data_IF_733479033296
#
_entry.id   IF_733479033296
#
_cell.length_a   1.000
_cell.length_b   1.000
_cell.length_c   1.000
_cell.angle_alpha   90.00
_cell.angle_beta   90.00
_cell.angle_gamma   90.00
#
_symmetry.space_group_name_H-M   'P 1'
#
loop_
_entity.id
_entity.type
_entity.pdbx_description
1 polymer ?
#
# COMPACT_ATOMS: atom_id res chain seq x y z
N UNK A 1 26.32 60.74 13.57
CA UNK A 1 27.01 60.83 12.92
C UNK A 1 28.08 59.78 12.15
N UNK A 2 28.33 60.17 11.50
CA UNK A 2 29.09 61.18 10.01
C UNK A 2 29.05 60.90 8.79
N UNK A 3 28.17 61.63 7.77
CA UNK A 3 28.52 62.38 6.92
C UNK A 3 29.24 61.61 5.77
N UNK A 4 29.04 61.45 4.58
CA UNK A 4 29.25 62.19 3.16
C UNK A 4 30.68 61.51 2.37
N UNK A 5 30.80 61.43 1.49
CA UNK A 5 30.23 62.12 0.10
C UNK A 5 30.95 60.91 -1.20
N UNK A 6 30.53 61.13 -2.31
CA UNK A 6 29.91 61.73 -2.80
C UNK A 6 31.55 62.32 -4.22
N UNK A 7 31.73 62.18 -5.02
CA UNK A 7 32.53 61.87 -6.44
C UNK A 7 31.82 61.81 -7.58
N UNK A 8 31.63 63.26 -8.61
CA UNK A 8 30.80 63.31 -9.62
C UNK A 8 32.34 63.86 -10.44
N UNK A 9 32.82 63.18 -11.76
CA UNK A 9 33.42 63.84 -12.58
C UNK A 9 32.87 63.97 -14.04
N UNK A 10 32.98 64.89 -14.56
CA UNK A 10 31.94 64.90 -16.40
C UNK A 10 33.27 65.48 -16.98
N UNK A 11 32.77 65.40 -18.18
CA UNK A 11 33.07 65.68 -19.50
C UNK A 11 35.01 65.40 -20.24
N UNK A 12 34.42 65.39 -21.17
CA UNK A 12 34.94 65.70 -22.66
C UNK A 12 34.96 64.79 -23.95
N UNK A 13 33.51 65.63 -24.45
CA UNK A 13 33.15 65.55 -26.11
C UNK A 13 34.76 65.19 -27.45
N UNK A 14 35.01 64.93 -27.88
CA UNK A 14 35.24 65.61 -29.22
C UNK A 14 34.39 64.73 -30.23
N UNK A 15 33.29 65.66 -31.14
CA UNK A 15 33.57 64.89 -32.48
C UNK A 15 34.42 65.10 -33.27
N UNK A 16 34.99 63.84 -33.98
CA UNK A 16 35.22 64.30 -35.35
C UNK A 16 34.21 63.21 -36.88
N UNK A 17 34.22 63.49 -37.83
CA UNK A 17 33.40 63.47 -39.58
C UNK A 17 33.94 61.84 -39.57
N UNK A 18 32.93 61.57 -40.50
CA UNK A 18 32.62 60.93 -41.71
C UNK A 18 33.83 59.64 -42.29
N UNK A 19 33.40 58.56 -42.51
CA UNK A 19 33.39 58.12 -43.84
C UNK A 19 32.73 56.71 -44.33
N UNK A 20 31.49 57.33 -45.50
CA UNK A 20 30.79 56.73 -46.02
C UNK A 20 31.77 55.36 -46.61
N UNK A 21 31.61 53.92 -46.31
CA UNK A 21 32.49 52.80 -46.67
C UNK A 21 31.28 51.86 -47.27
N UNK A 22 30.79 51.94 -47.92
CA UNK A 22 29.32 50.67 -48.76
C UNK A 22 30.25 49.39 -48.70
N UNK A 23 30.41 48.54 -48.08
CA UNK A 23 30.79 47.35 -48.26
C UNK A 23 29.96 46.37 -48.15
N UNK A 24 29.27 45.62 -48.86
CA UNK A 24 28.38 44.18 -49.37
C UNK A 24 29.22 43.10 -48.44
N UNK A 25 28.91 43.02 -47.28
CA UNK A 25 29.17 41.60 -46.93
C UNK A 25 27.97 40.47 -47.42
N UNK A 26 28.71 39.64 -48.53
CA UNK A 26 27.69 38.87 -48.90
C UNK A 26 27.40 38.27 -47.97
N UNK A 27 25.98 37.86 -48.07
CA UNK A 27 25.05 36.56 -47.27
C UNK A 27 25.36 35.39 -48.36
N UNK A 28 26.65 34.53 -47.68
CA UNK A 28 26.90 33.23 -47.68
C UNK A 28 27.49 32.83 -46.85
N UNK A 29 27.20 32.83 -45.22
CA UNK A 29 27.75 31.92 -44.41
C UNK A 29 26.92 31.84 -43.12
N UNK A 30 25.34 31.31 -43.06
CA UNK A 30 24.15 30.93 -42.50
C UNK A 30 24.40 29.32 -42.68
N UNK A 31 24.86 28.75 -42.48
CA UNK A 31 24.65 26.76 -42.49
C UNK A 31 25.34 26.37 -41.63
N UNK A 32 25.95 26.59 -40.33
CA UNK A 32 26.28 26.19 -39.01
C UNK A 32 25.84 26.36 -37.53
N UNK A 33 24.20 26.05 -38.08
CA UNK A 33 23.77 25.96 -36.52
C UNK A 33 23.78 24.92 -36.38
N UNK A 34 24.73 24.35 -35.33
CA UNK A 34 24.95 23.74 -34.17
C UNK A 34 23.43 23.31 -33.52
N UNK A 35 22.62 22.69 -33.63
CA UNK A 35 21.43 22.45 -32.80
C UNK A 35 21.98 22.14 -31.50
N UNK A 36 22.28 22.90 -30.45
CA UNK A 36 22.86 22.75 -29.36
C UNK A 36 21.65 21.38 -28.96
N UNK A 37 22.02 20.35 -28.73
CA UNK A 37 20.63 19.32 -28.50
C UNK A 37 21.01 19.40 -26.70
N UNK A 38 20.05 19.13 -25.89
CA UNK A 38 19.85 19.30 -24.39
C UNK A 38 20.76 18.44 -23.85
N UNK A 39 21.29 17.07 -24.56
CA UNK A 39 22.50 16.60 -23.93
C UNK A 39 23.80 17.08 -23.36
N UNK A 40 24.12 18.34 -24.52
CA UNK A 40 25.48 18.99 -24.20
C UNK A 40 25.60 19.64 -23.12
N UNK A 41 24.41 19.83 -22.54
CA UNK A 41 24.50 21.04 -21.12
C UNK A 41 25.46 20.44 -19.93
N UNK A 42 25.96 21.05 -19.16
CA UNK A 42 27.08 20.57 -18.39
C UNK A 42 25.74 19.71 -17.34
N UNK A 43 26.39 18.88 -16.64
CA UNK A 43 25.05 18.03 -15.34
C UNK A 43 24.68 19.00 -14.48
N UNK A 44 25.77 19.79 -14.36
CA UNK A 44 25.40 20.72 -13.08
C UNK A 44 24.40 21.79 -13.28
N UNK A 45 24.31 22.17 -14.52
CA UNK A 45 23.60 23.09 -15.36
C UNK A 45 21.76 22.42 -15.26
N UNK A 46 21.88 21.38 -15.74
CA UNK A 46 20.44 20.34 -16.04
C UNK A 46 19.91 19.70 -14.32
N UNK A 47 21.23 19.68 -13.26
CA UNK A 47 20.46 19.20 -12.04
C UNK A 47 19.91 20.45 -11.48
N UNK A 48 20.66 21.64 -11.29
CA UNK A 48 19.97 22.63 -10.31
C UNK A 48 19.05 23.32 -11.22
N UNK A 49 18.82 23.32 -12.44
CA UNK A 49 17.36 24.17 -13.70
C UNK A 49 16.56 23.57 -13.67
N UNK A 50 16.97 22.08 -14.31
CA UNK A 50 15.69 21.27 -15.21
C UNK A 50 14.86 20.31 -14.08
N UNK A 51 16.13 19.60 -13.11
CA UNK A 51 15.28 18.51 -12.35
C UNK A 51 14.10 18.74 -11.54
N UNK A 52 14.31 19.79 -10.62
CA UNK A 52 13.09 20.06 -10.00
C UNK A 52 11.83 20.96 -10.76
N UNK A 53 11.96 20.52 -11.99
CA UNK A 53 10.47 21.27 -12.45
C UNK A 53 10.30 19.96 -13.45
N UNK A 54 10.11 18.90 -13.26
CA UNK A 54 10.53 17.67 -14.07
C UNK A 54 9.06 17.02 -13.66
N UNK A 55 7.76 16.51 -13.96
CA UNK A 55 7.50 15.19 -13.15
C UNK A 55 8.51 13.73 -13.51
N UNK A 56 7.72 13.05 -12.50
CA UNK A 56 8.59 11.94 -12.85
C UNK A 56 8.32 10.81 -14.34
N UNK A 57 7.22 11.89 -14.93
CA UNK A 57 6.59 11.22 -16.20
C UNK A 57 7.20 11.25 -16.99
N UNK A 58 7.59 12.71 -17.20
CA UNK A 58 8.68 13.93 -17.81
C UNK A 58 10.51 12.95 -17.82
N UNK A 59 10.89 13.06 -16.34
CA UNK A 59 12.44 12.54 -16.05
C UNK A 59 11.96 10.94 -16.78
N UNK A 60 11.10 10.13 -16.86
CA UNK A 60 11.28 8.75 -17.09
C UNK A 60 11.12 8.84 -18.82
N UNK A 61 10.06 9.88 -19.54
CA UNK A 61 10.01 9.73 -21.04
C UNK A 61 11.47 10.66 -21.19
N UNK A 62 12.22 11.39 -20.61
CA UNK A 62 13.41 12.00 -21.30
C UNK A 62 14.46 11.37 -20.66
N UNK A 63 14.43 10.00 -19.70
CA UNK A 63 15.19 8.55 -19.80
C UNK A 63 15.56 7.98 -20.69
N UNK A 64 14.63 7.86 -21.75
CA UNK A 64 14.14 7.07 -22.55
C UNK A 64 14.91 7.41 -24.04
N UNK A 65 15.19 8.90 -23.86
CA UNK A 65 16.20 9.62 -25.35
C UNK A 65 17.43 9.94 -25.60
N UNK A 66 17.97 9.29 -24.10
CA UNK A 66 19.55 9.16 -24.15
C UNK A 66 19.67 8.38 -23.26
N UNK A 67 20.45 7.83 -23.22
CA UNK A 67 21.60 7.16 -22.05
C UNK A 67 22.24 8.33 -21.26
N UNK A 68 22.75 9.23 -21.45
CA UNK A 68 23.14 10.05 -20.69
C UNK A 68 21.59 10.93 -19.72
N UNK A 69 20.86 10.94 -20.18
CA UNK A 69 19.65 11.27 -19.00
C UNK A 69 18.69 10.21 -18.42
N UNK A 70 19.37 8.70 -18.95
CA UNK A 70 18.89 7.58 -18.34
C UNK A 70 19.71 7.66 -17.16
N UNK A 71 21.42 8.03 -17.07
CA UNK A 71 22.35 8.05 -16.48
C UNK A 71 21.45 8.93 -15.22
N UNK A 72 21.92 9.98 -15.96
CA UNK A 72 21.09 11.38 -14.57
C UNK A 72 20.00 10.89 -13.96
N UNK A 73 18.91 10.44 -14.11
CA UNK A 73 17.55 10.20 -13.71
C UNK A 73 17.74 9.09 -12.21
N UNK A 74 18.89 8.14 -13.07
CA UNK A 74 18.60 7.10 -12.31
C UNK A 74 18.59 6.68 -10.42
N UNK A 75 19.08 7.92 -10.12
CA UNK A 75 19.65 7.99 -8.34
C UNK A 75 18.09 8.42 -8.27
N UNK A 76 17.40 9.18 -9.07
CA UNK A 76 16.18 9.64 -8.83
C UNK A 76 15.01 9.05 -8.76
N UNK A 77 15.16 7.57 -9.75
CA UNK A 77 14.10 6.71 -9.74
C UNK A 77 14.76 5.67 -8.29
N UNK A 78 15.35 5.52 -7.98
CA UNK A 78 16.19 4.64 -7.07
C UNK A 78 15.40 5.49 -5.71
N UNK A 79 15.68 6.50 -5.62
CA UNK A 79 15.01 6.96 -4.57
C UNK A 79 13.67 7.21 -4.28
N UNK A 80 12.59 7.55 -5.30
CA UNK A 80 11.67 7.23 -5.48
C UNK A 80 11.04 6.35 -5.50
N UNK A 81 11.41 4.91 -5.99
CA UNK A 81 11.43 3.31 -5.32
C UNK A 81 11.26 3.34 -4.12
N UNK A 82 12.57 3.33 -3.63
CA UNK A 82 12.27 2.99 -2.21
C UNK A 82 11.75 3.85 -1.56
N UNK A 83 10.96 5.34 -1.60
CA UNK A 83 9.82 6.28 -1.25
C UNK A 83 8.77 4.87 -1.08
N UNK A 84 8.47 5.26 -2.28
CA UNK A 84 6.90 3.90 -2.41
C UNK A 84 6.93 2.50 -2.01
N UNK A 85 7.97 1.87 -1.75
CA UNK A 85 8.80 0.79 -0.78
C UNK A 85 8.35 1.10 0.47
N UNK A 86 8.55 2.01 1.27
CA UNK A 86 8.40 2.81 2.07
C UNK A 86 6.95 3.11 2.29
N UNK A 87 6.23 3.52 1.43
CA UNK A 87 4.88 4.06 1.73
C UNK A 87 3.82 2.52 1.55
N UNK A 88 4.45 1.84 0.83
CA UNK A 88 3.40 0.68 0.69
C UNK A 88 3.98 -0.90 2.32
N UNK A 89 5.04 -0.47 2.47
CA UNK A 89 5.35 -0.67 4.06
C UNK A 89 4.23 -0.01 5.47
N UNK A 90 4.08 0.79 5.17
CA UNK A 90 3.09 2.10 6.33
C UNK A 90 1.40 1.24 6.00
N UNK A 91 1.54 1.13 4.38
CA UNK A 91 -0.17 0.84 4.19
C UNK A 91 -0.41 -0.89 4.22
N UNK A 92 1.21 -1.65 4.21
CA UNK A 92 0.62 -2.75 4.83
C UNK A 92 0.27 -3.07 6.09
N UNK A 93 1.35 -2.36 7.30
CA UNK A 93 1.29 -2.15 8.30
C UNK A 93 0.01 -1.28 8.68
N UNK A 94 -1.03 -0.98 7.93
CA UNK A 94 -2.15 -0.12 8.72
C UNK A 94 -1.33 1.60 9.47
N UNK A 95 -0.37 2.04 9.09
CA UNK A 95 0.37 3.05 9.88
C UNK A 95 -0.22 4.12 8.97
N UNK A 96 -1.56 4.75 8.74
CA UNK A 96 -2.53 5.80 8.29
C UNK A 96 -2.18 6.53 7.80
N UNK A 97 -1.77 6.93 9.00
CA UNK A 97 -1.15 8.41 9.11
C UNK A 97 -0.12 9.06 8.57
N UNK A 98 0.98 7.97 8.63
CA UNK A 98 2.41 8.19 7.58
C UNK A 98 2.11 7.80 6.10
N UNK A 99 1.35 6.76 5.95
CA UNK A 99 1.04 6.82 4.59
C UNK A 99 0.00 7.89 4.24
N UNK A 100 -0.51 8.89 4.37
CA UNK A 100 -1.59 9.79 3.78
C UNK A 100 -0.90 10.83 3.43
N UNK A 101 0.12 11.01 4.77
CA UNK A 101 1.73 12.54 4.25
C UNK A 101 2.09 12.21 3.44
N UNK A 102 2.56 11.00 2.83
CA UNK A 102 3.48 10.40 1.96
C UNK A 102 2.84 10.85 0.41
N UNK A 103 1.60 10.52 0.75
CA UNK A 103 0.71 10.48 -0.56
C UNK A 103 0.75 12.15 -0.91
N UNK A 104 -0.39 12.54 0.39
CA UNK A 104 -0.29 14.07 -0.13
C UNK A 104 0.69 14.91 -0.56
N UNK A 105 2.26 14.37 -0.43
CA UNK A 105 3.44 15.42 -0.56
C UNK A 105 3.95 14.82 -1.60
N UNK A 106 3.02 13.99 -2.37
CA UNK A 106 3.49 13.44 -4.13
C UNK A 106 2.30 12.07 -4.40
N UNK A 107 1.26 12.71 -4.58
CA UNK A 107 0.20 11.65 -5.48
C UNK A 107 0.45 10.56 -6.13
N UNK A 108 1.57 10.98 -7.44
CA UNK A 108 2.01 10.30 -7.91
C UNK A 108 2.40 9.08 -7.71
N UNK A 109 2.77 8.79 -6.77
CA UNK A 109 3.48 7.43 -6.07
C UNK A 109 2.17 6.74 -6.05
N UNK A 110 1.18 7.05 -5.77
CA UNK A 110 -0.03 6.11 -6.22
C UNK A 110 -0.15 4.92 -7.40
N UNK A 111 0.60 5.45 -8.67
CA UNK A 111 1.00 4.98 -9.86
C UNK A 111 2.21 3.95 -9.89
N UNK A 112 3.40 4.57 -8.63
CA UNK A 112 4.21 3.66 -9.04
C UNK A 112 4.66 2.14 -8.45
N UNK A 113 5.21 1.20 -9.14
CA UNK A 113 5.55 0.06 -8.32
C UNK A 113 6.93 -0.04 -6.94
N UNK A 114 6.51 -0.93 -5.98
CA UNK A 114 7.33 -1.52 -5.43
C UNK A 114 7.32 -2.42 -4.41
N UNK A 115 8.32 -2.86 -4.42
CA UNK A 115 8.17 -4.28 -3.36
C UNK A 115 8.12 -4.07 -1.50
N UNK A 116 7.32 -4.61 -1.02
CA UNK A 116 7.19 -4.21 0.44
C UNK A 116 6.85 -5.48 1.31
N UNK A 117 7.01 -5.46 2.54
CA UNK A 117 6.58 -6.57 3.67
C UNK A 117 5.67 -6.04 4.32
N UNK A 118 4.73 -6.58 4.35
CA UNK A 118 3.88 -6.82 6.15
C UNK A 118 4.21 -7.31 7.40
N UNK A 119 3.44 -7.12 8.77
CA UNK A 119 4.39 -7.83 9.73
C UNK A 119 4.09 -9.40 10.10
N UNK A 120 3.52 -9.96 8.99
CA UNK A 120 3.59 -11.53 8.76
C UNK A 120 4.78 -12.08 8.85
N UNK A 121 5.49 -11.07 7.58
CA UNK A 121 7.01 -10.97 6.69
C UNK A 121 6.66 -11.28 5.09
N UNK A 122 5.15 -11.29 5.00
CA UNK A 122 4.45 -11.81 3.52
C UNK A 122 4.85 -10.69 2.68
N UNK A 123 5.81 -10.77 1.66
CA UNK A 123 6.42 -9.88 0.16
C UNK A 123 5.41 -9.66 -0.63
N UNK A 124 4.97 -8.52 -1.01
CA UNK A 124 4.42 -8.02 -1.66
C UNK A 124 5.12 -7.68 -3.29
N UNK A 125 5.75 -8.06 -4.22
CA UNK A 125 6.30 -7.56 -5.64
C UNK A 125 5.26 -6.75 -6.16
N UNK A 126 6.29 -5.45 -6.62
CA UNK A 126 5.88 -4.76 -7.18
C UNK A 126 4.47 -4.01 -7.77
N UNK A 127 3.88 -3.97 -6.75
CA UNK A 127 2.54 -3.49 -6.20
C UNK A 127 3.02 -2.15 -6.04
N UNK A 128 1.42 -1.33 -6.31
CA UNK A 128 1.26 0.26 -6.02
C UNK A 128 1.05 0.18 -4.70
N UNK A 129 0.56 1.21 -4.34
CA UNK A 129 0.51 2.02 -3.09
C UNK A 129 -1.27 1.62 -2.69
N UNK A 130 -1.89 1.91 -3.88
CA UNK A 130 -3.40 1.64 -3.83
C UNK A 130 -3.67 -0.14 -3.88
N UNK A 131 -2.75 -0.57 -4.52
CA UNK A 131 -2.70 -2.32 -4.65
C UNK A 131 -2.20 -2.95 -3.79
N UNK A 132 -1.40 -2.16 -2.65
CA UNK A 132 -1.04 -3.07 -0.93
C UNK A 132 -2.38 -2.67 -0.57
N UNK A 133 -2.89 -1.56 -0.31
CA UNK A 133 -4.25 -1.42 0.26
C UNK A 133 -5.67 -2.36 0.23
N UNK A 134 -5.44 -2.64 -0.71
CA UNK A 134 -6.40 -3.47 -1.02
C UNK A 134 -5.95 -4.88 -0.95
N UNK A 135 -4.66 -5.89 -1.30
CA UNK A 135 -4.40 -6.59 -0.60
C UNK A 135 -4.14 -7.15 0.63
N UNK A 136 -3.92 -5.83 1.44
CA UNK A 136 -4.46 -5.47 2.81
C UNK A 136 -5.93 -5.65 3.04
N UNK A 137 -6.74 -5.50 2.81
CA UNK A 137 -8.51 -5.32 2.63
C UNK A 137 -8.45 -3.75 3.56
N UNK A 138 -7.69 -3.37 3.80
CA UNK A 138 -7.71 -1.91 3.96
C UNK A 138 -8.81 -0.64 3.61
N UNK A 139 -10.17 -0.97 4.11
CA UNK A 139 -10.91 -0.44 3.23
C UNK A 139 -11.24 1.24 3.53
N UNK A 140 -11.03 1.18 4.91
CA UNK A 140 -11.10 2.84 5.59
C UNK A 140 -9.68 3.69 4.93
N UNK A 141 -8.33 2.93 4.71
CA UNK A 141 -7.40 3.66 3.88
C UNK A 141 -7.39 3.96 2.34
N UNK A 142 -8.03 2.50 1.78
CA UNK A 142 -7.97 2.43 0.22
C UNK A 142 -8.76 3.58 -0.16
N UNK A 143 -10.37 3.98 0.90
CA UNK A 143 -10.96 5.16 0.63
C UNK A 143 -10.52 6.36 0.93
N UNK A 144 -9.63 6.97 1.65
CA UNK A 144 -8.92 7.74 1.80
C UNK A 144 -8.33 8.20 0.88
N UNK A 145 -7.44 7.30 -0.35
CA UNK A 145 -6.71 7.49 -1.03
C UNK A 145 -7.24 7.73 -2.21
N UNK A 146 -8.59 7.26 -2.57
CA UNK A 146 -9.13 7.66 -3.98
C UNK A 146 -9.20 9.51 -4.11
N UNK A 147 -9.57 10.22 -3.43
CA UNK A 147 -9.59 11.55 -3.66
C UNK A 147 -8.16 11.84 -4.20
N UNK A 148 -6.88 12.11 -3.83
CA UNK A 148 -5.75 11.80 -4.69
C UNK A 148 -6.06 11.68 -6.18
N UNK A 149 -6.01 10.37 -6.22
CA UNK A 149 -6.76 9.85 -7.61
C UNK A 149 -7.32 11.46 -8.96
N UNK A 150 -8.00 12.17 -7.93
CA UNK A 150 -8.40 13.06 -9.07
C UNK A 150 -7.65 14.28 -9.17
N UNK A 151 -6.09 14.24 -8.59
CA UNK A 151 -4.80 15.06 -8.74
C UNK A 151 -3.73 14.37 -9.78
N UNK A 152 -3.87 13.27 -9.93
CA UNK A 152 -3.36 13.01 -10.76
C UNK A 152 -3.89 12.90 -12.49
N UNK A 153 -3.02 13.18 -13.79
CA UNK A 153 -3.56 13.04 -14.55
C UNK A 153 -3.65 11.28 -15.11
N UNK A 154 -5.46 11.40 -15.69
CA UNK A 154 -5.70 9.76 -15.63
C UNK A 154 -5.98 9.28 -14.83
N UNK A 155 -5.82 9.37 -13.31
CA UNK A 155 -5.84 9.00 -12.01
C UNK A 155 -7.41 7.88 -11.59
N UNK A 156 -7.94 8.53 -12.16
CA UNK A 156 -9.59 7.50 -12.05
C UNK A 156 -8.98 6.33 -13.31
N UNK A 157 -8.95 6.88 -13.96
CA UNK A 157 -8.46 5.68 -14.97
C UNK A 157 -7.35 4.47 -14.40
N UNK A 158 -6.51 5.46 -14.15
CA UNK A 158 -5.24 4.15 -13.48
C UNK A 158 -5.59 3.30 -12.42
N UNK A 159 -6.61 4.02 -11.21
CA UNK A 159 -7.54 3.44 -10.11
C UNK A 159 -7.96 2.02 -10.63
N UNK A 160 -8.62 2.20 -11.62
CA UNK A 160 -9.79 1.25 -12.42
C UNK A 160 -8.69 0.67 -12.71
N UNK A 161 -7.96 0.49 -13.51
CA UNK A 161 -6.93 -0.34 -13.86
C UNK A 161 -5.97 -1.09 -12.98
N UNK A 162 -5.32 -0.42 -11.87
CA UNK A 162 -5.13 -1.08 -10.97
C UNK A 162 -5.75 -2.10 -10.51
N UNK A 163 -7.30 -1.62 -9.94
CA UNK A 163 -8.49 -2.70 -9.37
C UNK A 163 -8.18 -3.93 -10.02
N UNK A 164 -8.57 -3.67 -11.60
CA UNK A 164 -8.83 -5.04 -12.85
C UNK A 164 -7.43 -5.54 -12.90
N UNK A 165 -6.72 -4.90 -12.51
CA UNK A 165 -5.01 -6.26 -12.87
C UNK A 165 -5.54 -6.56 -11.19
N UNK A 166 -5.97 -6.65 -10.42
CA UNK A 166 -5.77 -7.81 -9.25
C UNK A 166 -6.94 -8.14 -9.31
N UNK A 167 -8.38 -7.90 -9.82
CA UNK A 167 -9.49 -8.49 -9.90
C UNK A 167 -10.28 -8.64 -11.40
N UNK A 168 -9.52 -9.39 -12.38
CA UNK A 168 -9.95 -9.48 -12.96
C UNK A 168 -11.39 -10.18 -13.22
N UNK A 169 -11.06 -11.43 -12.36
CA UNK A 169 -12.97 -11.65 -12.84
C UNK A 169 -13.30 -11.71 -11.55
N UNK A 170 -13.59 -10.28 -10.81
CA UNK A 170 -14.15 -10.03 -9.33
C UNK A 170 -13.12 -10.96 -8.32
N UNK A 171 -13.52 -10.59 -6.95
CA UNK A 171 -13.28 -11.13 -5.87
C UNK A 171 -13.00 -13.04 -5.65
N UNK A 172 -11.30 -13.22 -5.60
CA UNK A 172 -11.11 -14.97 -5.75
C UNK A 172 -12.12 -15.36 -4.75
N UNK A 173 -12.74 -16.73 -4.79
CA UNK A 173 -12.93 -17.66 -4.13
C UNK A 173 -11.82 -18.30 -3.43
N UNK A 174 -12.12 -18.33 -1.99
CA UNK A 174 -10.85 -18.67 -1.47
C UNK A 174 -11.28 -19.77 -0.21
N UNK A 175 -10.54 -20.69 -0.19
CA UNK A 175 -11.40 -22.29 0.89
C UNK A 175 -10.21 -22.59 2.14
N UNK A 176 -10.68 -22.52 2.81
CA UNK A 176 -10.01 -22.38 4.41
C UNK A 176 -9.19 -23.48 4.33
N UNK A 177 -8.14 -23.57 5.38
CA UNK A 177 -7.25 -24.73 5.46
C UNK A 177 -8.05 -25.69 6.13
N UNK A 178 -7.62 -26.86 5.35
CA UNK A 178 -8.32 -28.19 6.34
C UNK A 178 -7.68 -28.43 7.72
N UNK A 179 -8.23 -28.25 8.48
CA UNK A 179 -8.19 -28.77 10.09
C UNK A 179 -8.60 -29.60 10.07
N UNK A 180 -9.13 -30.60 9.88
CA UNK A 180 -9.93 -31.86 9.71
C UNK A 180 -8.81 -32.66 10.55
N UNK A 181 -7.47 -33.19 10.41
CA UNK A 181 -6.32 -33.99 10.34
C UNK A 181 -5.67 -33.52 11.86
N UNK A 182 -6.06 -32.10 12.21
CA UNK A 182 -5.24 -31.55 13.43
C UNK A 182 -5.95 -31.99 14.59
N UNK A 183 -7.70 -31.29 13.58
CA UNK A 183 -8.99 -31.99 15.46
C UNK A 183 -8.89 -33.20 15.86
N UNK A 184 -8.69 -34.01 14.60
CA UNK A 184 -9.40 -35.38 15.19
C UNK A 184 -7.81 -35.86 16.00
N UNK A 185 -7.22 -35.28 15.67
CA UNK A 185 -5.74 -35.57 17.01
C UNK A 185 -5.70 -35.32 18.44
N UNK A 186 -5.98 -34.06 18.01
CA UNK A 186 -6.49 -33.11 19.39
C UNK A 186 -7.45 -33.79 20.18
N UNK A 187 -9.04 -34.07 19.77
CA UNK A 187 -9.78 -34.83 20.10
C UNK A 187 -9.61 -36.04 20.89
N UNK A 188 -8.55 -37.36 20.28
CA UNK A 188 -8.25 -37.85 20.76
C UNK A 188 -6.83 -38.28 21.77
N UNK A 189 -5.99 -36.94 21.64
CA UNK A 189 -4.85 -37.06 22.57
C UNK A 189 -5.08 -36.83 24.06
N UNK A 190 -4.89 -37.43 24.98
CA UNK A 190 -4.83 -37.82 26.18
C UNK A 190 -4.23 -36.00 27.03
N UNK A 191 -5.10 -36.01 28.02
CA UNK A 191 -5.20 -34.23 28.82
C UNK A 191 -3.43 -34.28 28.94
N UNK A 192 -2.65 -35.65 29.48
CA UNK A 192 -1.30 -35.14 29.91
C UNK A 192 -0.13 -34.59 28.62
N UNK A 193 -0.33 -35.13 27.82
CA UNK A 193 -0.08 -34.57 26.02
C UNK A 193 -0.42 -33.28 25.88
N UNK A 194 -1.46 -32.65 26.10
CA UNK A 194 -1.86 -31.67 26.00
C UNK A 194 -1.48 -30.45 26.63
N UNK A 195 -1.54 -30.69 28.31
CA UNK A 195 -0.87 -30.20 29.24
C UNK A 195 0.98 -29.91 28.88
N UNK A 196 1.43 -31.08 28.14
CA UNK A 196 3.03 -30.69 28.13
C UNK A 196 3.24 -29.97 26.93
N UNK A 197 2.50 -29.79 25.69
CA UNK A 197 2.78 -29.33 24.87
C UNK A 197 1.94 -27.43 24.68
N UNK A 198 1.23 -27.49 25.98
CA UNK A 198 0.42 -26.11 26.56
C UNK A 198 1.94 -25.62 27.46
N UNK A 199 2.50 -26.30 28.12
CA UNK A 199 3.51 -26.09 29.06
C UNK A 199 5.04 -25.45 28.16
N UNK A 200 5.54 -26.19 27.24
CA UNK A 200 6.37 -26.46 26.24
C UNK A 200 5.48 -26.38 24.43
N UNK A 201 5.23 -25.45 24.22
CA UNK A 201 4.95 -25.24 22.47
C UNK A 201 5.76 -25.60 21.72
N UNK A 202 6.96 -26.54 22.50
CA UNK A 202 8.22 -26.82 21.28
C UNK A 202 7.94 -28.45 21.26
N UNK A 203 7.48 -29.12 22.93
CA UNK A 203 7.78 -30.28 22.44
C UNK A 203 7.02 -31.05 21.33
N UNK A 204 7.57 -31.39 20.29
CA UNK A 204 7.21 -32.09 18.97
C UNK A 204 7.43 -34.05 19.20
N UNK A 205 8.00 -34.08 20.92
CA UNK A 205 7.32 -35.44 20.70
C UNK A 205 6.24 -36.76 20.71
N UNK A 206 5.74 -35.90 21.14
CA UNK A 206 3.94 -36.49 20.76
C UNK A 206 3.22 -37.01 19.38
N UNK A 207 2.49 -37.57 19.28
CA UNK A 207 1.84 -37.29 17.99
C UNK A 207 1.10 -36.08 18.05
N UNK A 208 0.64 -35.13 18.36
CA UNK A 208 -0.01 -34.02 18.75
C UNK A 208 1.01 -33.21 18.92
N UNK A 209 2.19 -33.14 19.68
CA UNK A 209 3.16 -31.58 18.85
C UNK A 209 3.64 -32.32 17.77
N UNK A 210 4.09 -32.88 17.25
CA UNK A 210 4.20 -33.15 15.74
C UNK A 210 3.18 -32.66 14.96
N UNK A 211 1.62 -33.25 15.23
CA UNK A 211 0.49 -32.15 14.46
C UNK A 211 0.77 -30.85 14.32
N UNK A 212 1.11 -30.24 15.54
CA UNK A 212 0.80 -29.00 15.96
C UNK A 212 2.48 -28.38 14.96
N UNK A 213 3.55 -29.21 14.84
CA UNK A 213 4.39 -28.26 13.94
C UNK A 213 4.35 -28.88 12.28
N UNK A 214 3.68 -29.60 11.89
CA UNK A 214 2.69 -29.95 10.66
C UNK A 214 2.01 -28.96 10.04
N UNK A 215 0.84 -28.46 11.07
CA UNK A 215 0.28 -27.72 11.35
C UNK A 215 0.66 -26.37 10.76
N UNK A 216 1.86 -25.59 11.90
CA UNK A 216 2.29 -24.66 11.40
C UNK A 216 2.91 -24.27 10.27
N UNK A 217 3.75 -25.48 9.53
CA UNK A 217 4.72 -25.04 8.55
C UNK A 217 3.56 -25.42 7.57
N UNK A 218 2.88 -26.28 7.42
CA UNK A 218 1.56 -25.91 6.14
C UNK A 218 0.76 -25.19 6.15
N UNK A 219 0.84 -24.18 7.01
CA UNK A 219 -0.31 -22.72 7.35
C UNK A 219 0.83 -22.00 7.13
N UNK A 220 1.88 -21.89 7.54
CA UNK A 220 2.85 -20.51 6.97
C UNK A 220 3.26 -20.32 5.70
N UNK A 221 3.43 -21.97 5.07
CA UNK A 221 3.96 -21.90 3.44
C UNK A 221 2.26 -21.69 2.53
N UNK A 222 1.56 -21.50 3.19
CA UNK A 222 0.35 -21.45 2.90
C UNK A 222 0.16 -19.72 2.89
N UNK A 223 -0.13 -19.47 4.00
CA UNK A 223 -0.18 -17.98 3.72
C UNK A 223 0.70 -17.16 3.28
N UNK A 224 2.01 -17.96 3.16
CA UNK A 224 3.00 -16.82 2.65
C UNK A 224 2.94 -16.88 0.64
N UNK A 225 1.88 -17.85 0.59
CA UNK A 225 1.67 -18.12 -1.26
C UNK A 225 0.82 -17.32 -1.67
N UNK A 226 -0.05 -17.14 -0.23
CA UNK A 226 -1.08 -16.64 -0.59
C UNK A 226 -1.53 -14.94 -1.44
N UNK A 227 -1.42 -14.65 -2.16
CA UNK A 227 -1.53 -12.98 -2.81
C UNK A 227 -2.30 -12.44 -2.24
N UNK A 228 -3.82 -13.07 -1.84
CA UNK A 228 -4.66 -12.16 -0.89
C UNK A 228 -4.90 -12.90 0.70
N UNK A 229 -4.78 -12.27 1.27
CA UNK A 229 -5.34 -12.48 2.52
C UNK A 229 -7.09 -13.33 2.54
N UNK A 230 -6.76 -14.61 2.98
CA UNK A 230 -8.07 -15.62 3.44
C UNK A 230 -8.26 -15.37 4.54
N UNK A 231 -9.83 -14.40 4.71
CA UNK A 231 -10.31 -14.66 5.78
C UNK A 231 -10.48 -15.93 6.83
N UNK A 232 -11.04 -16.90 5.72
CA UNK A 232 -11.94 -18.42 5.79
C UNK A 232 -10.73 -19.02 6.91
N UNK A 233 -9.73 -18.93 6.64
CA UNK A 233 -8.99 -19.36 7.67
C UNK A 233 -9.03 -19.71 9.40
N UNK A 234 -9.17 -18.26 9.04
CA UNK A 234 -9.65 -17.80 10.79
C UNK A 234 -11.16 -18.30 11.23
N UNK A 235 -12.44 -17.59 10.17
CA UNK A 235 -13.58 -17.91 10.34
C UNK A 235 -13.79 -19.98 10.71
N UNK A 236 -13.06 -20.70 9.77
CA UNK A 236 -13.44 -21.98 9.91
C UNK A 236 -12.47 -21.89 11.27
N UNK A 237 -11.64 -21.91 11.57
CA UNK A 237 -10.89 -21.97 12.77
C UNK A 237 -11.89 -22.16 14.13
N UNK A 238 -12.54 -20.61 14.19
CA UNK A 238 -13.45 -20.29 15.16
C UNK A 238 -14.34 -21.03 15.18
N UNK A 239 -15.02 -21.56 13.83
CA UNK A 239 -15.99 -22.03 13.68
C UNK A 239 -16.45 -23.68 14.61
N UNK A 240 -15.13 -24.01 13.98
CA UNK A 240 -14.25 -25.21 14.90
C UNK A 240 -14.31 -25.36 16.35
N UNK A 241 -13.64 -24.30 16.87
CA UNK A 241 -13.67 -23.87 18.64
C UNK A 241 -15.02 -23.91 19.40
N UNK A 242 -16.10 -23.13 18.31
CA UNK A 242 -17.66 -23.11 18.89
C UNK A 242 -18.88 -24.43 18.75
N UNK A 243 -18.07 -25.25 17.82
CA UNK A 243 -18.73 -26.45 17.29
C UNK A 243 -18.11 -27.56 18.55
N UNK A 244 -16.82 -27.16 19.18
CA UNK A 244 -16.36 -28.26 20.15
C UNK A 244 -16.51 -27.70 21.48
N UNK A 245 -16.97 -26.53 21.67
CA UNK A 245 -16.77 -26.09 23.43
C UNK A 245 -17.25 -26.60 23.99
N UNK A 246 -18.65 -27.38 23.65
CA UNK A 246 -19.36 -28.29 24.88
C UNK A 246 -18.67 -30.02 24.78
N UNK A 247 -18.14 -30.06 23.97
CA UNK A 247 -17.08 -31.24 24.11
C UNK A 247 -16.06 -31.85 24.12
N UNK A 248 -15.30 -30.77 23.97
CA UNK A 248 -13.82 -30.62 24.74
C UNK A 248 -13.67 -30.29 25.65
N UNK A 249 -12.34 -30.66 26.73
CA UNK A 249 -12.19 -30.03 27.86
C UNK A 249 -11.66 -28.92 27.63
N UNK A 250 -11.48 -27.82 28.69
CA UNK A 250 -10.87 -26.92 28.70
C UNK A 250 -9.52 -26.86 28.49
N UNK A 251 -8.75 -27.70 28.17
CA UNK A 251 -7.08 -27.95 27.89
C UNK A 251 -7.68 -27.92 26.44
N UNK A 252 -8.07 -29.11 25.89
CA UNK A 252 -8.60 -29.04 24.44
C UNK A 252 -8.95 -27.92 23.79
N UNK A 253 -9.84 -26.74 24.46
CA UNK A 253 -10.22 -25.91 23.85
C UNK A 253 -9.35 -25.13 23.88
N UNK A 254 -8.27 -24.82 25.18
CA UNK A 254 -7.15 -23.78 25.84
C UNK A 254 -6.27 -23.93 24.17
N UNK A 255 -5.35 -25.22 24.18
CA UNK A 255 -4.64 -25.61 22.86
C UNK A 255 -4.93 -25.16 21.48
N UNK A 256 -6.33 -25.32 21.57
CA UNK A 256 -7.10 -24.64 19.60
C UNK A 256 -7.10 -23.39 19.76
N UNK A 257 -7.22 -22.50 21.03
CA UNK A 257 -7.23 -21.23 21.17
C UNK A 257 -6.16 -20.71 20.76
N UNK A 258 -5.12 -21.41 21.40
CA UNK A 258 -3.94 -20.68 21.57
C UNK A 258 -2.70 -21.07 20.45
N UNK A 259 -2.68 -22.03 20.53
CA UNK A 259 -1.61 -22.81 19.52
C UNK A 259 -2.46 -23.03 17.76
N UNK A 260 -3.64 -22.78 17.63
CA UNK A 260 -4.20 -22.79 16.29
C UNK A 260 -4.85 -21.79 15.79
N UNK A 261 -5.69 -21.54 16.47
CA UNK A 261 -6.39 -19.46 15.70
C UNK A 261 -5.11 -19.08 16.74
N UNK A 262 -4.73 -18.92 17.55
CA UNK A 262 -3.60 -17.67 17.79
C UNK A 262 -2.67 -17.55 16.39
N UNK A 263 -2.10 -19.05 16.01
CA UNK A 263 -0.62 -18.84 15.33
C UNK A 263 -1.41 -18.52 13.83
N UNK A 264 -2.92 -18.89 13.58
CA UNK A 264 -3.63 -18.28 12.05
C UNK A 264 -3.78 -17.06 12.11
N UNK A 265 -3.85 -16.38 13.45
CA UNK A 265 -4.15 -14.60 13.85
C UNK A 265 -2.42 -14.17 13.26
N UNK A 266 -1.53 -14.63 13.38
CA UNK A 266 -0.43 -14.03 13.20
C UNK A 266 0.29 -14.06 11.67
N UNK A 267 -0.78 -14.01 11.07
CA UNK A 267 -0.98 -14.03 9.02
C UNK A 267 -2.43 -13.05 9.04
N UNK A 268 -3.22 -12.11 10.23
CA UNK A 268 -4.00 -11.26 9.64
C UNK A 268 -3.01 -9.35 9.33
N UNK A 269 -3.97 -9.64 8.22
CA UNK A 269 -3.70 -7.73 7.77
C UNK A 269 -3.63 -6.81 9.33
N UNK A 270 -2.56 -5.97 9.07
CA UNK A 270 -2.86 -5.02 10.06
C UNK A 270 -4.53 -4.85 10.60
N UNK A 271 -5.10 -4.53 9.26
CA UNK A 271 -6.64 -3.98 9.41
C UNK A 271 -7.14 -4.94 10.07
N UNK A 272 -7.34 -6.05 9.66
CA UNK A 272 -8.05 -6.91 10.68
C UNK A 272 -7.10 -6.91 11.71
N UNK A 273 -6.04 -6.90 12.50
CA UNK A 273 -5.78 -6.74 13.95
C UNK A 273 -6.18 -5.94 14.44
N UNK A 274 -6.21 -4.89 13.98
CA UNK A 274 -6.52 -3.62 14.54
C UNK A 274 -8.09 -3.24 15.21
N UNK A 275 -8.82 -4.29 13.42
CA UNK A 275 -9.94 -4.17 13.83
C UNK A 275 -10.46 -5.36 15.10
N UNK A 276 -9.63 -6.29 15.78
CA UNK A 276 -9.73 -7.47 16.78
C UNK A 276 -9.23 -5.99 18.12
N UNK A 277 -8.48 -5.17 17.86
CA UNK A 277 -8.00 -4.48 18.97
C UNK A 277 -9.15 -3.80 19.93
N UNK A 278 -9.88 -2.87 18.74
CA UNK A 278 -10.90 -2.53 18.73
C UNK A 278 -12.64 -3.02 19.08
N UNK A 279 -12.30 -4.26 18.98
CA UNK A 279 -13.42 -5.22 19.21
C UNK A 279 -14.73 -4.87 17.61
N UNK A 280 -15.05 -6.27 16.89
CA UNK A 280 -15.88 -6.01 15.82
C UNK A 280 -17.22 -5.73 16.04
N UNK A 281 -17.64 -5.68 17.01
CA UNK A 281 -19.38 -5.84 17.44
C UNK A 281 -19.23 -4.53 16.99
N UNK A 282 -18.37 -3.41 17.79
CA UNK A 282 -18.33 -2.32 17.75
C UNK A 282 -18.52 -1.64 16.42
N UNK A 283 -17.30 -2.15 15.43
CA UNK A 283 -17.06 -1.63 13.83
C UNK A 283 -18.63 -2.15 12.93
N UNK A 284 -18.81 -3.51 13.12
CA UNK A 284 -20.19 -3.80 12.14
C UNK A 284 -21.23 -3.09 12.74
N UNK A 285 -21.76 -2.33 13.98
CA UNK A 285 -22.53 -2.08 14.44
C UNK A 285 -22.75 -0.17 13.67
N UNK A 286 -21.33 0.02 13.66
CA UNK A 286 -20.67 1.42 13.49
C UNK A 286 -21.05 3.41 14.41
N UNK A 287 -20.84 1.73 15.85
CA UNK A 287 -20.89 2.81 16.64
C UNK A 287 -19.79 3.63 16.91
N UNK A 288 -18.61 3.40 16.61
CA UNK A 288 -17.58 3.66 16.52
C UNK A 288 -16.60 3.75 15.77
N UNK A 289 -15.90 5.11 15.51
CA UNK A 289 -15.26 4.98 14.43
C UNK A 289 -14.09 4.12 14.29
N UNK A 290 -13.48 3.42 13.03
CA UNK A 290 -12.27 3.04 13.26
C UNK A 290 -11.07 3.66 13.59
N UNK A 291 -10.05 2.29 14.85
CA UNK A 291 -9.14 3.19 15.79
C UNK A 291 -7.84 2.40 15.11
N UNK A 292 -6.98 2.93 14.36
CA UNK A 292 -5.59 2.67 13.75
C UNK A 292 -4.75 2.29 14.91
N UNK A 293 -5.16 1.23 16.09
CA UNK A 293 -4.23 0.47 17.26
C UNK A 293 -4.04 -0.86 17.18
N UNK A 294 -3.19 -1.24 17.66
CA UNK A 294 -2.71 -2.75 17.63
C UNK A 294 -2.33 -3.13 19.25
N UNK A 295 -3.03 -2.78 20.19
CA UNK A 295 -3.28 -2.66 21.33
C UNK A 295 -4.42 -3.38 21.49
N UNK A 296 -4.23 -4.67 21.74
CA UNK A 296 -5.18 -5.59 22.39
C UNK A 296 -5.31 -5.86 23.87
N UNK A 297 -6.17 -5.10 24.72
CA UNK A 297 -5.77 -5.27 26.27
C UNK A 297 -5.37 -4.59 26.83
N UNK A 298 -4.26 -5.35 27.56
CA UNK A 298 -2.60 -4.79 27.96
C UNK A 298 -1.52 -4.87 27.21
N UNK A 299 -2.09 -5.64 25.82
CA UNK A 299 -0.88 -6.49 25.25
C UNK A 299 -0.46 -5.93 23.73
N UNK A 300 0.49 -5.81 22.98
CA UNK A 300 0.61 -5.13 21.37
C UNK A 300 0.64 -6.59 20.78
N UNK A 301 -0.58 -6.46 19.57
CA UNK A 301 -0.38 -7.49 18.75
C UNK A 301 0.67 -7.41 17.96
N UNK A 302 0.91 -6.59 17.79
CA UNK A 302 2.65 -6.51 16.72
C UNK A 302 3.73 -5.96 17.67
N UNK A 303 5.12 -6.05 17.39
CA UNK A 303 5.62 -7.02 16.38
C UNK A 303 5.38 -8.31 17.40
N UNK A 304 5.71 -9.29 15.88
CA UNK A 304 5.64 -10.87 16.81
C UNK A 304 6.62 -11.55 17.17
N UNK A 305 6.61 -11.79 18.32
CA UNK A 305 7.52 -13.32 19.18
C UNK A 305 7.55 -13.90 18.32
N UNK A 306 8.94 -14.52 18.26
CA UNK A 306 9.20 -15.99 17.05
C UNK A 306 8.59 -17.08 18.04
N UNK A 307 8.68 -17.34 19.40
CA UNK A 307 8.15 -18.29 20.07
C UNK A 307 7.59 -18.35 21.27
N UNK A 308 6.78 -17.09 21.50
CA UNK A 308 5.89 -16.75 22.90
C UNK A 308 4.35 -15.76 21.76
N UNK A 309 3.89 -15.86 23.02
CA UNK A 309 2.60 -14.96 22.69
C UNK A 309 1.51 -15.19 21.94
N UNK A 310 1.00 -14.55 20.56
CA UNK A 310 0.40 -14.81 20.16
C UNK A 310 0.79 -16.21 19.17
N UNK A 311 -0.58 -17.52 19.47
CA UNK A 311 -0.21 -18.25 18.55
C UNK A 311 0.78 -19.43 19.50
N UNK A 312 1.17 -19.28 20.55
CA UNK A 312 1.99 -20.16 21.13
C UNK A 312 1.09 -20.16 22.41
N UNK A 313 1.29 -19.32 23.05
CA UNK A 313 0.42 -18.95 24.81
C UNK A 313 -0.76 -18.14 25.12
N UNK A 314 -0.67 -17.15 23.74
CA UNK A 314 -2.25 -16.61 23.55
C UNK A 314 -3.02 -16.53 22.26
N UNK A 315 -4.30 -17.05 22.33
CA UNK A 315 -5.20 -16.46 21.26
C UNK A 315 -5.78 -14.76 21.40
N UNK A 316 -6.03 -14.25 20.58
CA UNK A 316 -7.14 -13.26 20.44
C UNK A 316 -8.64 -13.62 20.16
N UNK A 317 -9.28 -13.45 21.27
CA UNK A 317 -10.78 -13.66 21.20
C UNK A 317 -11.31 -12.36 21.22
N UNK A 318 -12.84 -12.17 20.57
CA UNK A 318 -13.45 -11.32 20.36
C UNK A 318 -15.38 -11.52 20.74
N UNK A 319 -14.97 -10.98 22.06
CA UNK A 319 -16.79 -10.81 22.66
C UNK A 319 -17.85 -10.91 22.16
N UNK A 320 -17.94 -10.33 20.33
CA UNK A 320 -18.63 -9.98 19.12
C UNK A 320 -19.21 -11.46 18.89
N UNK A 321 -18.64 -12.94 19.58
CA UNK A 321 -19.28 -13.69 18.75
C UNK A 321 -19.04 -14.73 18.05
N UNK A 322 -17.46 -14.70 18.23
CA UNK A 322 -16.17 -15.82 17.53
C UNK A 322 -16.20 -15.61 15.97
N UNK A 323 -16.92 -16.42 15.57
CA UNK A 323 -16.93 -16.82 14.08
C UNK A 323 -18.02 -15.98 13.71
N UNK A 324 -19.22 -15.67 13.89
CA UNK A 324 -20.18 -15.02 13.48
C UNK A 324 -19.92 -13.74 13.27
N UNK A 325 -19.12 -13.19 14.06
CA UNK A 325 -18.56 -11.73 14.17
C UNK A 325 -17.86 -11.43 12.97
N UNK A 326 -16.79 -12.27 13.02
CA UNK A 326 -15.46 -11.75 11.81
C UNK A 326 -16.15 -12.35 10.42
N UNK A 327 -17.23 -13.09 10.58
CA UNK A 327 -17.98 -12.95 9.09
C UNK A 327 -18.30 -12.09 8.80
N UNK A 328 -19.33 -11.48 9.50
CA UNK A 328 -19.95 -10.30 9.10
C UNK A 328 -19.08 -9.16 9.05
N UNK A 329 -18.01 -9.13 9.75
CA UNK A 329 -17.19 -8.14 9.52
C UNK A 329 -16.45 -8.17 7.72
N UNK A 330 -16.14 -9.42 7.73
CA UNK A 330 -16.02 -9.57 5.88
C UNK A 330 -16.98 -9.86 5.22
N UNK A 331 -17.64 -9.85 5.35
CA UNK A 331 -19.02 -9.70 4.39
C UNK A 331 -19.04 -8.49 4.17
N UNK A 332 -18.95 -7.33 5.24
CA UNK A 332 -19.28 -5.63 5.16
C UNK A 332 -17.71 -5.23 4.05
N UNK A 333 -16.66 -5.70 4.54
CA UNK A 333 -15.33 -5.48 3.44
C UNK A 333 -15.50 -5.90 2.05
N UNK A 334 -16.15 -7.47 1.75
CA UNK A 334 -16.95 -7.92 0.67
C UNK A 334 -17.57 -6.78 -0.48
N UNK A 335 -18.55 -6.53 0.21
CA UNK A 335 -19.09 -5.41 0.08
C UNK A 335 -18.69 -3.85 -0.81
N UNK A 336 -17.45 -3.45 0.14
CA UNK A 336 -16.92 -2.33 -0.47
C UNK A 336 -16.08 -2.95 -1.96
N UNK A 337 -15.26 -3.82 -1.81
CA UNK A 337 -14.99 -4.36 -2.78
C UNK A 337 -15.75 -4.24 -4.13
N UNK A 338 -17.18 -4.67 -3.57
CA UNK A 338 -18.20 -4.38 -4.80
C UNK A 338 -18.58 -3.57 -5.67
N UNK A 339 -18.62 -2.96 -4.28
CA UNK A 339 -19.11 -1.23 -4.88
C UNK A 339 -18.01 -0.54 -5.80
N UNK A 340 -16.54 -0.49 -4.93
CA UNK A 340 -15.14 -0.41 -5.91
C UNK A 340 -15.28 -0.80 -7.44
N UNK A 341 -16.10 -2.10 -7.43
CA UNK A 341 -15.67 -3.15 -8.76
C UNK A 341 -16.73 -2.46 -9.60
N UNK A 342 -17.86 -1.89 -9.34
CA UNK A 342 -18.49 -1.42 -10.08
C UNK A 342 -18.31 -0.16 -10.43
N UNK A 343 -17.75 1.07 -9.66
CA UNK A 343 -17.28 2.16 -9.49
C UNK A 343 -16.24 1.96 -10.95
N UNK A 344 -15.23 1.05 -10.71
CA UNK A 344 -14.35 0.90 -11.74
C UNK A 344 -14.48 0.69 -13.03
N UNK A 345 -15.64 -0.24 -12.89
CA UNK A 345 -16.49 -0.96 -14.63
C UNK A 345 -17.49 0.62 -15.49
N UNK A 346 -17.51 1.16 -14.58
CA UNK A 346 -18.48 2.52 -15.51
C UNK A 346 -17.09 2.97 -16.68
N UNK A 347 -17.91 3.54 -17.65
CA UNK A 347 -16.99 3.52 -19.08
C UNK A 347 -17.25 4.97 -18.79
N UNK A 348 -15.27 5.93 -18.81
CA UNK A 348 -15.35 7.36 -18.62
C UNK A 348 -16.56 7.98 -19.37
N UNK A 349 -17.23 8.84 -18.39
CA UNK A 349 -18.45 9.86 -18.66
C UNK A 349 -17.05 11.13 -19.18
N UNK A 350 -17.39 11.80 -20.28
CA UNK A 350 -16.51 12.55 -20.36
C UNK A 350 -16.54 13.47 -19.20
N UNK A 351 -15.50 14.40 -19.32
CA UNK A 351 -15.25 15.69 -17.98
C UNK A 351 -16.81 16.68 -17.72
N UNK A 352 -17.14 16.77 -16.47
CA UNK A 352 -18.08 17.74 -16.64
C UNK A 352 -17.64 18.92 -17.38
N UNK A 353 -16.40 19.26 -17.85
CA UNK A 353 -16.07 20.84 -18.20
C UNK A 353 -16.61 20.22 -20.02
N UNK A 354 -17.43 19.03 -20.40
CA UNK A 354 -17.35 19.58 -22.27
C UNK A 354 -19.26 19.53 -22.04
N UNK A 355 -19.75 19.77 -21.14
CA UNK A 355 -21.23 19.75 -20.71
C UNK A 355 -21.44 21.17 -20.29
N UNK A 356 -20.45 22.14 -20.29
CA UNK A 356 -20.74 23.26 -19.93
C UNK A 356 -20.43 23.90 -21.11
N UNK A 357 -19.59 23.45 -22.24
CA UNK A 357 -19.40 24.29 -23.72
C UNK A 357 -20.68 24.19 -24.67
N UNK A 358 -21.55 23.05 -24.16
CA UNK A 358 -23.05 22.91 -24.91
C UNK A 358 -24.11 23.72 -24.57
N UNK A 359 -23.94 24.11 -23.29
CA UNK A 359 -24.91 25.10 -22.61
C UNK A 359 -24.23 26.29 -23.09
N UNK A 360 -23.08 27.09 -22.95
CA UNK A 360 -23.23 28.06 -23.76
C UNK A 360 -23.18 28.47 -24.62
N UNK A 361 -23.23 27.75 -26.04
CA UNK A 361 -23.63 27.81 -27.67
C UNK A 361 -25.06 28.11 -28.04
N UNK A 362 -25.85 27.50 -26.83
CA UNK A 362 -27.54 27.88 -26.90
C UNK A 362 -27.88 29.22 -26.57
N UNK A 363 -27.18 29.59 -26.07
CA UNK A 363 -27.61 31.32 -25.43
C UNK A 363 -27.25 32.76 -26.35
N UNK A 364 -26.33 32.07 -27.73
CA UNK A 364 -25.68 33.38 -28.35
C UNK A 364 -27.26 33.30 -29.68
N UNK A 365 -28.13 33.08 -29.91
CA UNK A 365 -28.73 33.08 -31.21
C UNK A 365 -30.59 33.34 -30.17
N UNK A 366 -30.73 34.89 -30.36
CA UNK A 366 -32.37 35.01 -29.95
C UNK A 366 -31.68 36.93 -30.08
#
# INVERSE_FOLDING_TARGET
MNRKKSITETVHSKEHEVDEGTSSIKMDDISNSSSLVLSDLPPEVFMMHMNCFLSNVSKARLSLTSSKFCQFFKDDFKKEKAAVAKLNSHILRGEEKEALSMIETCPDRLSTRATAMDYSGRIFREVTPFQAALLSHDVVLWKKMEPYFDTIPDGLAKKARQFKKLFPNGLPKQKPYDFSALIQIITKSPNKDILALLDNPFDFTSPLGQAIKVFRENFTALSMKETFFNPQHLIESLKIYDEQFYLWSGNQLYLLFSQVIGFTQRFLPAYYAQGYCQRLDTLIEGTKPFLRTLIFEKSTWFPLLSSTGLGFDIGAWDYSGGHVGLKRYVEQIHQNYLDLGVACSVPDHPPLAATLRETLSQCTIS
#
